data_IF_332594394341
#
_entry.id   IF_332594394341
#
_cell.length_a   1.000
_cell.length_b   1.000
_cell.length_c   1.000
_cell.angle_alpha   90.00
_cell.angle_beta   90.00
_cell.angle_gamma   90.00
#
_symmetry.space_group_name_H-M   'P 1'
#
loop_
_entity.id
_entity.type
_entity.pdbx_description
1 polymer ?
#
# COMPACT_ATOMS: atom_id res chain seq x y z
N UNK A 1 -15.77 0.53 1.34
CA UNK A 1 -15.48 1.89 0.98
C UNK A 1 -13.59 2.08 0.64
N UNK A 2 -13.65 3.17 -0.03
CA UNK A 2 -12.45 3.26 -0.64
C UNK A 2 -11.62 4.02 0.30
N UNK A 3 -9.61 3.49 0.58
CA UNK A 3 -8.91 4.01 1.42
C UNK A 3 -8.94 5.67 1.74
N UNK A 4 -8.81 5.64 3.08
CA UNK A 4 -9.01 7.41 3.37
C UNK A 4 -10.35 8.04 2.94
N UNK A 5 -11.23 7.74 2.81
CA UNK A 5 -12.72 7.62 2.76
C UNK A 5 -13.48 7.53 4.51
N UNK A 6 -14.33 8.11 4.83
CA UNK A 6 -15.22 8.18 5.58
C UNK A 6 -16.11 7.13 5.62
N UNK A 7 -17.39 6.20 6.17
CA UNK A 7 -18.82 6.05 5.76
C UNK A 7 -19.55 6.03 7.62
N UNK A 8 -20.35 5.82 7.91
CA UNK A 8 -21.71 6.48 8.64
C UNK A 8 -22.19 4.72 8.89
N UNK A 9 -21.92 4.90 10.29
CA UNK A 9 -22.66 3.82 11.09
C UNK A 9 -23.80 3.88 11.83
N UNK A 10 -25.11 3.33 11.50
CA UNK A 10 -25.98 3.92 12.13
C UNK A 10 -26.53 2.45 12.79
N UNK A 11 -26.44 2.24 14.28
CA UNK A 11 -27.74 1.51 15.12
C UNK A 11 -29.02 1.65 15.88
N UNK A 12 -29.13 0.90 16.32
CA UNK A 12 -30.63 0.96 17.10
C UNK A 12 -31.01 -0.48 17.70
N UNK A 13 -31.08 -0.34 19.00
CA UNK A 13 -31.51 -1.56 19.98
C UNK A 13 -33.23 -1.03 20.56
N UNK A 14 -34.04 -1.71 20.40
CA UNK A 14 -35.42 -2.05 20.86
C UNK A 14 -35.35 -2.46 22.61
N UNK A 15 -36.13 -2.31 23.87
CA UNK A 15 -35.90 -2.47 25.42
C UNK A 15 -34.85 -2.37 26.01
N UNK A 16 -33.95 -1.56 25.47
CA UNK A 16 -32.50 -1.89 26.43
C UNK A 16 -32.06 -0.16 26.82
N UNK A 17 -31.39 -0.12 27.94
CA UNK A 17 -31.62 0.84 28.65
C UNK A 17 -29.67 1.47 28.54
N UNK A 18 -28.83 0.53 28.07
CA UNK A 18 -27.29 0.86 28.00
C UNK A 18 -26.45 0.48 26.97
N UNK A 19 -25.74 0.98 26.18
CA UNK A 19 -25.68 0.20 24.69
C UNK A 19 -23.86 0.98 24.84
N UNK A 20 -23.58 -0.39 24.78
CA UNK A 20 -21.81 0.29 24.92
C UNK A 20 -20.86 -0.30 23.40
N UNK A 21 -20.48 0.84 23.05
CA UNK A 21 -19.54 0.73 21.15
C UNK A 21 -17.84 0.18 21.47
N UNK A 22 -17.43 -0.44 20.72
CA UNK A 22 -16.14 -0.78 20.84
C UNK A 22 -15.26 0.10 20.32
N UNK A 23 -15.66 0.93 19.31
CA UNK A 23 -15.54 2.30 18.37
C UNK A 23 -15.44 3.73 19.21
N UNK A 24 -16.25 4.22 19.81
CA UNK A 24 -16.11 5.99 20.75
C UNK A 24 -14.96 5.55 21.56
N UNK A 25 -15.29 7.18 21.89
CA UNK A 25 -14.19 7.74 22.98
C UNK A 25 -14.82 7.16 24.39
N UNK A 26 -15.98 7.34 23.99
CA UNK A 26 -16.91 7.17 25.42
C UNK A 26 -17.65 5.36 25.09
N UNK A 27 -17.53 4.86 26.36
CA UNK A 27 -17.75 3.07 26.45
C UNK A 27 -19.17 2.94 26.49
N UNK A 28 -19.99 4.34 26.55
CA UNK A 28 -21.37 4.30 26.32
C UNK A 28 -21.88 5.17 25.37
N UNK A 29 -22.53 4.43 24.26
CA UNK A 29 -23.62 5.00 23.49
C UNK A 29 -25.06 5.30 23.60
N UNK A 30 -25.61 6.32 23.17
CA UNK A 30 -27.17 5.91 23.01
C UNK A 30 -27.83 5.03 22.62
N UNK A 31 -29.14 4.25 22.55
CA UNK A 31 -29.73 3.25 22.55
C UNK A 31 -30.04 3.13 20.48
N UNK A 32 -30.01 4.24 20.49
CA UNK A 32 -30.13 4.74 18.71
C UNK A 32 -29.19 5.72 18.32
N UNK A 33 -28.91 5.88 17.32
CA UNK A 33 -27.86 6.91 16.42
C UNK A 33 -27.31 6.13 15.55
N UNK A 34 -26.47 7.75 15.15
CA UNK A 34 -25.40 7.77 14.13
C UNK A 34 -23.68 8.02 13.89
N UNK A 35 -22.63 7.37 13.72
CA UNK A 35 -21.77 8.08 14.19
C UNK A 35 -20.53 8.04 12.46
N UNK A 36 -19.81 8.86 12.68
CA UNK A 36 -18.96 8.79 10.96
C UNK A 36 -17.96 7.87 11.99
N UNK A 37 -17.31 6.99 10.85
CA UNK A 37 -16.16 6.75 11.11
C UNK A 37 -15.12 7.08 11.17
N UNK A 38 -15.18 8.05 10.34
CA UNK A 38 -13.74 8.92 9.99
C UNK A 38 -13.27 8.21 8.65
N UNK A 39 -11.76 8.75 8.62
CA UNK A 39 -11.14 8.30 7.49
C UNK A 39 -10.97 6.70 8.15
N UNK A 40 -10.77 5.83 6.96
CA UNK A 40 -10.53 4.51 7.32
C UNK A 40 -9.44 4.12 6.36
N UNK A 41 -8.11 3.84 6.97
CA UNK A 41 -7.20 3.09 5.64
C UNK A 41 -6.93 1.44 5.32
N UNK A 42 -7.63 0.88 6.79
CA UNK A 42 -7.72 -0.56 7.07
C UNK A 42 -9.27 -0.75 7.24
N UNK A 43 -9.93 -2.06 7.03
CA UNK A 43 -11.25 -2.74 7.25
C UNK A 43 -11.00 -2.54 8.98
N UNK A 44 -12.33 -2.42 9.12
CA UNK A 44 -12.22 -2.00 11.03
C UNK A 44 -13.61 -2.63 10.91
N UNK A 45 -14.06 -3.53 12.35
CA UNK A 45 -14.98 -4.14 12.52
C UNK A 45 -15.71 -3.51 13.99
N UNK A 46 -16.67 -2.83 13.53
CA UNK A 46 -17.46 -2.07 14.85
C UNK A 46 -18.08 -3.03 15.64
N UNK A 47 -18.22 -3.38 17.22
CA UNK A 47 -18.85 -4.00 17.46
C UNK A 47 -19.91 -3.75 18.82
N UNK A 48 -21.07 -3.74 18.48
CA UNK A 48 -21.75 -2.41 19.85
C UNK A 48 -22.66 -3.50 20.54
N UNK A 49 -23.05 -3.33 21.47
CA UNK A 49 -23.32 -4.71 22.77
C UNK A 49 -24.47 -3.59 23.14
N UNK A 50 -25.81 -3.63 23.77
CA UNK A 50 -26.76 -3.33 24.50
C UNK A 50 -27.68 -4.36 25.42
N UNK A 51 -27.22 -3.69 26.45
CA UNK A 51 -27.97 -4.29 27.87
C UNK A 51 -29.48 -3.78 28.01
N UNK A 52 -30.46 -4.18 28.35
CA UNK A 52 -31.83 -4.11 28.88
C UNK A 52 -32.24 -5.03 29.54
N UNK A 53 -33.91 -4.99 30.02
CA UNK A 53 -34.44 -6.09 31.20
C UNK A 53 -34.68 -7.49 30.44
N UNK A 54 -34.33 -7.80 29.33
CA UNK A 54 -34.32 -8.83 28.54
C UNK A 54 -32.86 -9.54 28.54
N UNK A 55 -31.70 -8.87 28.60
CA UNK A 55 -30.50 -9.59 28.67
C UNK A 55 -29.53 -8.84 28.12
N UNK A 56 -28.91 -9.62 27.39
CA UNK A 56 -27.64 -8.17 26.36
C UNK A 56 -27.71 -8.66 25.06
N UNK A 57 -27.43 -8.03 24.37
CA UNK A 57 -27.65 -8.45 22.49
C UNK A 57 -26.33 -7.74 22.43
N UNK A 58 -25.71 -8.27 21.22
CA UNK A 58 -24.13 -7.85 20.68
C UNK A 58 -24.30 -7.97 19.25
N UNK A 59 -24.03 -7.11 18.45
CA UNK A 59 -24.20 -6.82 16.70
C UNK A 59 -22.90 -6.02 16.41
N UNK A 60 -22.26 -6.95 15.48
CA UNK A 60 -21.52 -6.24 14.59
C UNK A 60 -21.05 -5.41 13.20
N UNK A 61 -20.74 -4.48 12.62
CA UNK A 61 -20.29 -4.44 11.48
C UNK A 61 -19.17 -4.48 10.81
N UNK A 62 -18.98 -5.04 9.82
CA UNK A 62 -17.19 -4.88 9.31
C UNK A 62 -17.33 -3.94 7.97
N UNK A 63 -16.74 -2.83 8.31
CA UNK A 63 -16.57 -1.99 6.90
C UNK A 63 -15.18 -1.84 6.43
N UNK A 64 -15.68 -3.18 5.68
CA UNK A 64 -14.54 -3.00 4.38
C UNK A 64 -13.86 -2.13 3.66
N UNK A 65 -12.57 -1.86 3.95
CA UNK A 65 -11.78 -0.84 3.21
C UNK A 65 -11.03 -1.32 2.31
N UNK A 66 -11.58 -1.31 0.90
CA UNK A 66 -10.78 -1.23 -0.29
C UNK A 66 -9.39 -0.48 -0.35
N UNK A 67 -7.91 -1.38 0.01
CA UNK A 67 -6.83 -0.72 -0.34
C UNK A 67 -6.93 0.01 -1.84
N UNK A 68 -6.10 1.11 -2.03
CA UNK A 68 -5.80 1.10 -3.28
C UNK A 68 -4.56 0.65 -2.59
N UNK A 69 -4.24 -0.55 -3.63
CA UNK A 69 -2.86 -0.90 -4.09
C UNK A 69 -2.24 0.39 -4.41
N UNK A 70 -1.63 0.71 -3.69
CA UNK A 70 -0.36 1.57 -4.89
C UNK A 70 0.09 0.70 -5.63
N UNK A 71 0.23 1.09 -6.65
CA UNK A 71 1.27 -0.18 -7.44
C UNK A 71 2.61 -0.53 -6.77
N UNK A 72 3.12 -1.51 -6.60
CA UNK A 72 4.13 -1.74 -5.87
C UNK A 72 5.38 -0.93 -6.44
N UNK A 73 5.80 0.24 -5.55
CA UNK A 73 6.70 1.08 -5.87
C UNK A 73 8.34 0.51 -6.32
N UNK A 74 8.23 -0.16 -7.58
CA UNK A 74 9.44 -0.34 -8.25
C UNK A 74 10.50 0.83 -8.05
N UNK A 75 11.40 0.38 -7.22
CA UNK A 75 12.19 1.37 -7.18
C UNK A 75 13.45 0.78 -8.88
N UNK A 76 12.59 1.64 -10.20
CA UNK A 76 13.72 1.36 -11.29
C UNK A 76 14.80 1.64 -11.05
N UNK A 77 15.91 0.62 -11.36
CA UNK A 77 17.19 1.07 -11.52
C UNK A 77 17.53 0.82 -12.81
N UNK A 78 18.21 1.80 -13.13
CA UNK A 78 19.12 2.21 -14.50
C UNK A 78 18.94 0.78 -15.22
N UNK A 79 18.07 1.32 -16.51
CA UNK A 79 18.31 -0.06 -17.67
C UNK A 79 18.96 0.65 -18.81
N UNK A 80 20.03 0.58 -19.13
CA UNK A 80 21.13 0.67 -20.43
C UNK A 80 20.96 -0.28 -21.39
N UNK A 81 20.41 0.61 -22.75
CA UNK A 81 20.51 -0.02 -23.87
C UNK A 81 22.44 -0.06 -24.37
N UNK A 82 22.49 -1.34 -24.31
CA UNK A 82 24.00 -2.04 -25.00
C UNK A 82 24.18 -1.65 -26.44
N UNK A 83 25.10 -0.41 -26.46
CA UNK A 83 26.00 -0.51 -27.80
C UNK A 83 26.91 -1.82 -28.34
N UNK A 84 27.37 -1.85 -29.65
CA UNK A 84 27.94 -2.80 -30.20
C UNK A 84 28.92 -2.90 -29.47
N UNK A 85 29.65 -4.25 -29.39
CA UNK A 85 30.89 -4.07 -29.39
C UNK A 85 31.94 -3.60 -29.98
N UNK A 86 33.01 -3.07 -29.46
CA UNK A 86 34.20 -2.80 -30.40
C UNK A 86 34.96 -3.81 -30.68
N UNK A 87 35.66 -3.40 -31.55
CA UNK A 87 36.47 -4.46 -32.64
C UNK A 87 37.73 -5.13 -31.74
N UNK A 88 37.66 -6.71 -31.42
CA UNK A 88 38.71 -7.00 -30.73
C UNK A 88 40.35 -6.44 -31.37
N UNK A 89 41.24 -6.08 -30.60
CA UNK A 89 42.70 -6.10 -31.08
C UNK A 89 43.15 -7.54 -31.29
N UNK A 90 44.04 -7.51 -32.49
CA UNK A 90 44.93 -8.43 -32.74
C UNK A 90 46.02 -8.70 -32.27
N UNK A 91 45.74 -9.00 -30.53
CA UNK A 91 46.59 -9.85 -29.57
C UNK A 91 46.38 -10.80 -28.87
N UNK A 92 47.31 -11.47 -28.06
CA UNK A 92 46.84 -12.04 -27.44
C UNK A 92 46.40 -11.74 -25.79
N UNK A 93 45.20 -12.01 -25.28
CA UNK A 93 44.75 -11.53 -24.07
C UNK A 93 44.29 -10.10 -24.22
N UNK A 94 43.49 -10.25 -25.49
CA UNK A 94 42.99 -8.39 -26.06
C UNK A 94 41.56 -8.46 -24.82
N UNK A 95 41.20 -7.24 -24.96
CA UNK A 95 39.67 -7.25 -24.18
C UNK A 95 39.18 -5.82 -25.57
N UNK A 96 37.81 -6.13 -25.34
CA UNK A 96 36.81 -5.44 -25.94
C UNK A 96 35.56 -4.53 -24.82
N UNK A 97 35.50 -3.56 -25.52
CA UNK A 97 34.61 -3.20 -24.71
C UNK A 97 33.29 -2.28 -25.10
N UNK A 98 31.68 -2.14 -24.45
CA UNK A 98 30.54 -1.15 -25.34
C UNK A 98 30.48 -0.87 -24.13
N UNK A 99 29.88 0.36 -24.66
CA UNK A 99 28.85 1.43 -24.02
C UNK A 99 27.74 1.43 -23.61
N UNK A 100 26.72 1.17 -23.04
CA UNK A 100 25.50 1.68 -22.85
C UNK A 100 25.05 2.73 -22.24
N UNK A 101 24.00 3.45 -22.67
CA UNK A 101 23.42 4.54 -22.68
C UNK A 101 22.03 4.05 -21.95
N UNK A 102 21.41 5.10 -20.71
CA UNK A 102 20.54 4.91 -20.04
C UNK A 102 18.83 5.08 -21.13
N UNK A 103 18.26 3.87 -21.31
CA UNK A 103 16.82 3.44 -21.74
C UNK A 103 15.71 3.86 -20.80
N UNK A 104 16.09 3.97 -19.28
CA UNK A 104 15.06 4.24 -18.42
C UNK A 104 15.78 4.95 -17.15
N UNK A 105 15.52 5.89 -16.46
CA UNK A 105 16.60 6.49 -15.44
C UNK A 105 15.61 6.12 -14.27
N UNK A 106 16.40 6.17 -13.20
CA UNK A 106 15.73 5.97 -11.65
C UNK A 106 14.69 6.76 -11.85
N UNK A 107 14.05 5.72 -10.27
CA UNK A 107 12.48 6.98 -10.00
C UNK A 107 12.40 6.12 -8.73
N UNK A 108 11.51 6.80 -7.81
CA UNK A 108 10.69 6.41 -6.58
C UNK A 108 11.86 5.73 -5.86
N UNK A 109 13.25 6.49 -5.35
CA UNK A 109 14.07 5.81 -4.63
C UNK A 109 15.28 5.13 -5.16
N UNK A 110 15.48 5.10 -6.74
CA UNK A 110 16.24 3.42 -7.11
C UNK A 110 17.48 4.43 -7.18
N UNK A 111 19.02 4.21 -7.35
CA UNK A 111 20.38 4.35 -7.13
C UNK A 111 20.43 5.25 -8.21
N UNK A 112 21.29 6.61 -8.56
CA UNK A 112 21.29 7.50 -9.71
C UNK A 112 22.33 6.74 -10.60
N UNK A 113 21.53 7.20 -12.15
CA UNK A 113 21.85 6.51 -13.21
C UNK A 113 23.61 7.07 -13.50
N UNK A 114 24.45 6.53 -14.05
CA UNK A 114 25.42 6.77 -14.35
C UNK A 114 25.36 7.43 -15.77
N UNK A 115 25.65 8.23 -16.60
CA UNK A 115 25.11 8.71 -18.01
C UNK A 115 25.76 7.94 -18.79
N UNK A 116 26.64 7.00 -19.02
CA UNK A 116 26.68 5.90 -19.38
C UNK A 116 27.52 4.76 -19.13
N UNK A 117 27.23 3.44 -18.91
CA UNK A 117 28.47 2.45 -18.05
C UNK A 117 28.70 1.33 -19.52
N UNK A 118 30.00 1.13 -18.83
CA UNK A 118 31.11 0.45 -20.06
C UNK A 118 30.92 -0.71 -19.52
N UNK A 119 31.47 -1.55 -20.33
CA UNK A 119 31.36 -2.79 -20.22
C UNK A 119 32.62 -3.57 -20.98
N UNK A 120 33.21 -4.37 -20.52
CA UNK A 120 34.67 -4.93 -20.96
C UNK A 120 34.44 -6.18 -20.73
N UNK A 121 34.83 -7.03 -21.95
CA UNK A 121 35.53 -8.63 -22.38
C UNK A 121 36.24 -9.26 -22.35
N UNK A 122 37.30 -10.20 -22.38
CA UNK A 122 37.62 -10.77 -23.29
C UNK A 122 37.56 -11.02 -24.42
N UNK A 123 38.68 -11.48 -25.52
CA UNK A 123 38.81 -11.45 -27.09
C UNK A 123 38.91 -12.97 -27.27
N UNK A 124 39.50 -13.62 -26.30
CA UNK A 124 40.26 -14.98 -26.18
C UNK A 124 39.00 -15.83 -26.49
#
# INVERSE_FOLDING_TARGET
IDSGTATYIAWGSQNTTHCVSSWGLSETVSVSGSVSTGALATSTTYTIKCTGEGGEATDSVTVNVKSLSTPPSETLTCVYLWGSWSTCPPIDGAEQSRTGTISVTQSNGGAYCKHYETETRSCD
#
